data_IF_477624363913
#
_entry.id   IF_477624363913
#
_cell.length_a   1.000
_cell.length_b   1.000
_cell.length_c   1.000
_cell.angle_alpha   90.00
_cell.angle_beta   90.00
_cell.angle_gamma   90.00
#
_symmetry.space_group_name_H-M   'P 1'
#
loop_
_entity.id
_entity.type
_entity.pdbx_description
1 polymer ?
#
# COMPACT_ATOMS: atom_id res chain seq x y z
N UNK A 1 -17.86 54.17 23.98
CA UNK A 1 -17.14 55.76 22.88
C UNK A 1 -16.72 54.45 22.15
N UNK A 2 -17.56 53.86 20.65
CA UNK A 2 -17.33 53.23 19.82
C UNK A 2 -16.60 53.59 18.04
N UNK A 3 -15.66 53.59 17.94
CA UNK A 3 -15.81 53.19 16.00
C UNK A 3 -15.56 51.89 15.81
N UNK A 4 -16.67 51.87 15.01
CA UNK A 4 -16.85 51.13 13.85
C UNK A 4 -15.68 51.61 12.58
N UNK A 5 -14.89 50.55 12.16
CA UNK A 5 -14.16 50.87 10.79
C UNK A 5 -15.20 49.90 10.06
N UNK A 6 -15.84 49.98 8.92
CA UNK A 6 -16.66 49.49 7.94
C UNK A 6 -15.01 49.82 6.64
N UNK A 7 -14.73 48.31 6.33
CA UNK A 7 -14.44 48.21 5.20
C UNK A 7 -14.87 48.02 3.88
N UNK A 8 -15.18 48.75 3.06
CA UNK A 8 -15.55 48.92 1.85
C UNK A 8 -15.61 47.45 0.89
N UNK A 9 -16.64 46.65 0.55
CA UNK A 9 -15.75 45.81 -0.70
C UNK A 9 -15.82 46.48 -1.60
N UNK A 10 -15.30 46.67 -2.80
CA UNK A 10 -15.42 46.40 -4.44
C UNK A 10 -13.67 47.34 -4.66
N UNK A 11 -13.25 46.14 -5.54
CA UNK A 11 -12.65 46.51 -6.98
C UNK A 11 -11.26 45.48 -6.79
N UNK A 12 -11.79 43.89 -7.55
CA UNK A 12 -10.74 43.03 -7.80
C UNK A 12 -11.45 42.61 -8.94
N UNK A 13 -10.65 43.03 -10.42
CA UNK A 13 -11.16 42.45 -11.38
C UNK A 13 -10.52 41.09 -12.15
N UNK A 14 -11.96 40.62 -12.63
CA UNK A 14 -10.98 38.65 -12.87
C UNK A 14 -9.87 38.50 -13.95
N UNK A 15 -9.02 37.58 -13.42
CA UNK A 15 -7.79 37.83 -14.52
C UNK A 15 -8.33 36.58 -15.60
N UNK A 16 -7.62 36.67 -16.54
CA UNK A 16 -8.03 35.82 -17.67
C UNK A 16 -7.53 34.61 -18.10
N UNK A 17 -8.56 33.26 -18.21
CA UNK A 17 -8.38 32.34 -18.58
C UNK A 17 -7.32 31.84 -20.10
N UNK A 18 -7.11 30.95 -19.61
CA UNK A 18 -6.10 29.90 -20.30
C UNK A 18 -6.51 29.94 -22.07
N UNK A 19 -6.12 30.58 -22.50
CA UNK A 19 -6.35 29.99 -24.14
C UNK A 19 -5.96 28.53 -24.65
N UNK A 20 -7.00 27.88 -25.23
CA UNK A 20 -6.93 26.75 -25.92
C UNK A 20 -6.43 26.76 -27.28
N UNK A 21 -5.13 26.89 -27.44
CA UNK A 21 -4.51 26.72 -28.43
C UNK A 21 -4.73 24.90 -29.36
N UNK A 22 -5.69 25.11 -30.37
CA UNK A 22 -5.84 23.81 -31.47
C UNK A 22 -4.90 23.51 -32.23
N UNK A 23 -3.98 22.87 -31.91
CA UNK A 23 -2.75 22.18 -33.05
C UNK A 23 -3.66 21.69 -33.61
N UNK A 24 -3.72 22.16 -34.87
CA UNK A 24 -4.00 21.13 -36.44
C UNK A 24 -3.15 20.10 -36.81
N UNK A 25 -3.59 19.29 -36.80
CA UNK A 25 -2.65 18.06 -37.35
C UNK A 25 -2.84 17.46 -38.92
N UNK A 26 -2.15 17.74 -40.12
CA UNK A 26 -3.00 16.63 -41.44
C UNK A 26 -1.88 15.77 -40.84
N UNK A 27 -2.60 14.77 -42.09
CA UNK A 27 -2.49 13.14 -42.43
C UNK A 27 -1.30 13.28 -43.44
N UNK A 28 -0.37 13.02 -42.95
CA UNK A 28 1.15 12.15 -43.95
C UNK A 28 0.34 10.87 -44.66
N UNK A 29 0.49 10.90 -46.32
CA UNK A 29 0.35 10.23 -46.76
C UNK A 29 1.11 8.43 -47.00
N UNK A 30 0.65 7.72 -47.20
CA UNK A 30 1.09 6.47 -47.50
C UNK A 30 1.54 6.74 -48.67
N UNK A 31 2.87 5.68 -49.25
CA UNK A 31 3.52 5.32 -49.77
C UNK A 31 3.63 3.88 -50.10
N UNK A 32 3.24 3.27 -50.85
CA UNK A 32 3.23 1.58 -51.19
C UNK A 32 4.89 1.79 -51.64
N UNK A 33 5.29 0.43 -51.43
CA UNK A 33 6.40 -0.12 -52.11
C UNK A 33 6.84 -1.41 -51.85
N UNK A 34 6.11 -2.46 -52.39
CA UNK A 34 7.43 -3.61 -52.59
C UNK A 34 7.06 -5.18 -52.07
N UNK A 35 5.81 -6.01 -52.75
CA UNK A 35 6.59 -6.98 -52.55
C UNK A 35 7.68 -8.18 -52.92
N UNK A 36 7.74 -9.07 -52.69
CA UNK A 36 7.37 -10.10 -53.85
C UNK A 36 8.11 -11.66 -52.72
N UNK A 37 7.36 -12.13 -53.51
CA UNK A 37 6.70 -13.82 -53.63
C UNK A 37 7.68 -14.66 -52.94
N UNK A 38 7.21 -16.04 -52.46
CA UNK A 38 8.44 -17.08 -52.55
C UNK A 38 7.40 -18.30 -51.51
N UNK A 39 6.22 -18.51 -51.67
CA UNK A 39 6.30 -20.32 -51.24
C UNK A 39 7.61 -21.15 -51.63
N UNK A 40 7.08 -22.69 -50.72
CA UNK A 40 6.75 -23.37 -51.89
C UNK A 40 5.88 -24.40 -51.02
N UNK A 41 5.00 -25.06 -51.80
CA UNK A 41 4.77 -26.50 -52.10
C UNK A 41 4.55 -27.49 -50.93
N UNK A 42 3.40 -28.09 -51.17
CA UNK A 42 2.75 -29.47 -50.59
C UNK A 42 3.29 -30.54 -51.20
N UNK A 43 3.24 -31.36 -50.52
CA UNK A 43 3.37 -32.86 -51.22
C UNK A 43 1.82 -33.51 -50.93
N UNK A 44 1.69 -33.94 -52.59
CA UNK A 44 0.53 -34.77 -52.31
C UNK A 44 0.93 -36.05 -52.40
N UNK A 45 0.31 -37.45 -51.94
CA UNK A 45 0.59 -38.78 -52.37
C UNK A 45 -0.58 -39.36 -51.85
N UNK A 46 -1.85 -40.00 -52.20
CA UNK A 46 -1.59 -40.82 -53.74
C UNK A 46 -2.76 -41.60 -53.31
N UNK A 47 -3.77 -41.87 -54.27
CA UNK A 47 -4.49 -43.30 -54.62
C UNK A 47 -4.02 -44.48 -54.99
N UNK A 48 -4.39 -45.18 -54.64
CA UNK A 48 -4.63 -46.49 -55.96
C UNK A 48 -6.07 -46.83 -56.43
N UNK A 49 -6.57 -46.51 -57.77
CA UNK A 49 -7.87 -47.42 -57.95
C UNK A 49 -7.20 -48.69 -58.20
N UNK A 50 -8.33 -49.65 -57.72
CA UNK A 50 -8.08 -50.97 -58.24
C UNK A 50 -9.66 -50.98 -58.99
N UNK A 51 -9.78 -51.22 -60.58
CA UNK A 51 -11.02 -51.57 -61.25
C UNK A 51 -11.15 -53.16 -61.38
N UNK A 52 -11.78 -53.68 -60.95
CA UNK A 52 -12.49 -55.01 -62.21
C UNK A 52 -14.16 -55.07 -62.35
N UNK A 53 -14.52 -55.04 -63.53
CA UNK A 53 -16.13 -54.96 -64.34
C UNK A 53 -15.94 -56.59 -64.43
N UNK A 54 -16.88 -57.09 -64.75
CA UNK A 54 -18.32 -57.13 -64.74
C UNK A 54 -18.68 -58.97 -64.87
N UNK A 55 -19.92 -59.24 -64.32
CA UNK A 55 -20.43 -60.72 -64.93
C UNK A 55 -21.99 -60.37 -64.46
N UNK A 56 -23.11 -60.16 -65.22
CA UNK A 56 -24.07 -61.50 -65.34
C UNK A 56 -25.40 -61.57 -64.09
N UNK A 57 -26.38 -60.84 -64.70
CA UNK A 57 -27.80 -61.48 -64.64
C UNK A 57 -28.18 -62.29 -63.62
N UNK A 58 -28.82 -61.52 -62.63
CA UNK A 58 -30.16 -62.78 -62.74
C UNK A 58 -31.82 -61.48 -62.58
N UNK A 59 -32.70 -62.04 -63.33
CA UNK A 59 -34.03 -61.04 -63.04
C UNK A 59 -34.59 -61.52 -61.67
N UNK A 60 -35.34 -60.67 -60.85
CA UNK A 60 -36.23 -60.84 -60.82
C UNK A 60 -37.49 -59.61 -59.95
N UNK A 61 -38.32 -59.69 -60.18
CA UNK A 61 -39.94 -58.97 -60.45
C UNK A 61 -39.89 -57.61 -59.63
N UNK A 62 -40.67 -56.47 -59.50
CA UNK A 62 -40.45 -55.52 -58.84
C UNK A 62 -41.28 -55.64 -57.66
N UNK A 63 -41.07 -56.19 -56.33
CA UNK A 63 -42.10 -56.08 -55.22
C UNK A 63 -42.02 -54.20 -55.14
N UNK A 64 -43.58 -54.45 -55.07
CA UNK A 64 -44.62 -52.94 -54.39
C UNK A 64 -43.98 -52.66 -53.34
N UNK A 65 -43.07 -51.31 -53.28
CA UNK A 65 -43.28 -50.58 -51.95
C UNK A 65 -44.11 -49.74 -51.76
N UNK A 66 -45.48 -49.96 -50.82
CA UNK A 66 -46.23 -49.47 -50.77
C UNK A 66 -45.76 -48.37 -49.78
N UNK A 67 -45.80 -46.84 -50.71
CA UNK A 67 -45.44 -46.32 -50.42
C UNK A 67 -46.37 -44.86 -49.18
N UNK A 68 -45.68 -44.79 -48.18
CA UNK A 68 -46.32 -44.58 -46.68
C UNK A 68 -47.29 -43.01 -47.44
N UNK A 69 -48.32 -43.27 -47.17
CA UNK A 69 -48.94 -41.95 -47.11
C UNK A 69 -48.53 -40.61 -46.90
N UNK A 70 -48.57 -39.54 -47.54
CA UNK A 70 -47.54 -38.39 -47.29
C UNK A 70 -48.71 -37.53 -46.56
N UNK A 71 -47.55 -37.08 -45.19
CA UNK A 71 -48.11 -36.82 -43.98
C UNK A 71 -49.34 -35.42 -44.11
N UNK A 72 -50.23 -35.30 -43.43
CA UNK A 72 -51.29 -34.14 -44.14
C UNK A 72 -51.04 -32.69 -42.96
N UNK A 73 -51.46 -31.94 -44.04
CA UNK A 73 -51.24 -30.47 -43.35
C UNK A 73 -51.28 -30.49 -42.03
N UNK A 74 -52.38 -30.90 -41.38
CA UNK A 74 -52.27 -31.25 -39.90
C UNK A 74 -51.72 -31.76 -39.62
N UNK A 75 -51.15 -32.97 -39.93
CA UNK A 75 -49.83 -33.83 -38.86
C UNK A 75 -48.63 -33.11 -39.09
N UNK A 76 -48.37 -32.56 -40.18
CA UNK A 76 -46.83 -31.76 -40.49
C UNK A 76 -46.98 -30.48 -39.21
N UNK A 77 -48.23 -29.67 -39.24
CA UNK A 77 -48.40 -28.31 -37.98
C UNK A 77 -48.34 -29.10 -36.53
N UNK A 78 -48.74 -30.26 -36.69
CA UNK A 78 -48.71 -31.14 -35.30
C UNK A 78 -47.29 -31.59 -34.88
N UNK A 79 -46.55 -31.97 -35.98
CA UNK A 79 -45.15 -32.54 -35.76
C UNK A 79 -43.89 -31.11 -35.51
N UNK A 80 -45.09 -30.21 -36.30
CA UNK A 80 -44.09 -29.00 -36.24
C UNK A 80 -44.06 -28.52 -34.78
N UNK A 81 -45.56 -28.23 -34.25
CA UNK A 81 -45.44 -27.81 -32.45
C UNK A 81 -44.82 -29.17 -31.38
N UNK A 82 -45.16 -30.10 -31.82
CA UNK A 82 -44.55 -31.16 -30.88
C UNK A 82 -42.62 -30.75 -31.24
N UNK A 83 -42.31 -30.66 -32.22
CA UNK A 83 -40.86 -30.19 -32.32
C UNK A 83 -40.68 -28.74 -31.52
N UNK A 84 -41.13 -28.05 -31.57
CA UNK A 84 -40.88 -26.67 -31.34
C UNK A 84 -41.42 -26.88 -30.15
N UNK A 85 -42.23 -27.91 -29.58
CA UNK A 85 -42.65 -28.04 -27.54
C UNK A 85 -41.69 -29.02 -27.01
N UNK A 86 -41.12 -29.84 -28.31
CA UNK A 86 -39.90 -30.31 -27.62
C UNK A 86 -38.12 -29.72 -27.71
N UNK A 87 -38.08 -28.69 -28.45
CA UNK A 87 -37.25 -27.72 -28.10
C UNK A 87 -37.99 -26.54 -26.87
N UNK A 88 -38.53 -26.86 -26.27
CA UNK A 88 -38.72 -26.06 -25.21
C UNK A 88 -37.75 -26.95 -24.34
N UNK A 89 -36.42 -26.45 -24.20
CA UNK A 89 -35.38 -26.86 -23.51
C UNK A 89 -35.85 -26.97 -21.45
N UNK A 90 -35.28 -27.45 -21.12
CA UNK A 90 -35.50 -27.00 -19.65
C UNK A 90 -35.24 -25.83 -19.30
N UNK A 91 -34.89 -25.07 -19.95
CA UNK A 91 -34.44 -23.30 -19.41
C UNK A 91 -35.99 -22.53 -19.59
N UNK A 92 -36.76 -23.65 -20.51
CA UNK A 92 -38.18 -22.39 -21.12
C UNK A 92 -39.45 -22.86 -20.47
N UNK A 93 -39.19 -23.92 -19.67
CA UNK A 93 -40.50 -23.76 -18.61
C UNK A 93 -39.79 -23.30 -17.22
N UNK A 94 -38.96 -22.83 -17.02
CA UNK A 94 -38.82 -21.94 -15.95
C UNK A 94 -38.05 -20.79 -15.64
N UNK A 95 -38.26 -19.61 -16.58
CA UNK A 95 -37.91 -18.79 -16.79
C UNK A 95 -37.24 -18.28 -15.15
N UNK A 96 -37.10 -17.93 -14.30
CA UNK A 96 -36.78 -17.17 -13.04
C UNK A 96 -35.77 -18.07 -12.86
N UNK A 97 -35.83 -19.56 -12.79
CA UNK A 97 -34.79 -20.39 -12.81
C UNK A 97 -33.41 -20.37 -13.81
N UNK A 98 -34.10 -19.54 -14.52
CA UNK A 98 -32.75 -20.13 -15.93
C UNK A 98 -32.54 -18.50 -15.29
N UNK A 99 -32.54 -17.69 -16.03
CA UNK A 99 -32.21 -16.43 -15.18
C UNK A 99 -31.28 -16.07 -13.80
N UNK A 100 -31.79 -17.16 -12.48
CA UNK A 100 -30.89 -16.83 -11.80
C UNK A 100 -30.06 -17.90 -12.22
N UNK A 101 -30.20 -18.80 -13.25
CA UNK A 101 -28.74 -19.33 -12.95
C UNK A 101 -27.91 -19.04 -14.27
N UNK A 102 -27.94 -17.90 -14.88
CA UNK A 102 -27.50 -16.96 -15.96
C UNK A 102 -26.66 -16.14 -14.79
N UNK A 103 -27.19 -15.04 -14.27
CA UNK A 103 -26.87 -14.51 -13.11
C UNK A 103 -26.03 -15.42 -12.44
N UNK A 104 -25.85 -16.38 -11.51
CA UNK A 104 -25.28 -16.84 -10.78
C UNK A 104 -23.87 -17.36 -11.67
N UNK A 105 -24.33 -17.78 -12.82
CA UNK A 105 -22.72 -18.03 -14.04
C UNK A 105 -22.02 -16.68 -14.20
N UNK A 106 -22.57 -15.59 -14.53
CA UNK A 106 -22.22 -14.20 -14.83
C UNK A 106 -21.27 -13.88 -13.56
N UNK A 107 -21.77 -13.98 -12.53
CA UNK A 107 -21.50 -13.78 -11.14
C UNK A 107 -20.02 -14.68 -10.42
N UNK A 108 -20.44 -15.68 -11.31
CA UNK A 108 -18.88 -16.86 -10.99
C UNK A 108 -17.41 -16.14 -10.79
N UNK A 109 -17.15 -15.65 -11.97
CA UNK A 109 -15.66 -15.05 -12.26
C UNK A 109 -15.43 -14.24 -10.94
N UNK A 110 -16.68 -13.23 -10.52
CA UNK A 110 -16.81 -12.32 -9.29
C UNK A 110 -16.43 -12.79 -8.14
N UNK A 111 -17.15 -14.04 -7.99
CA UNK A 111 -17.30 -14.76 -6.83
C UNK A 111 -15.90 -15.81 -6.16
N UNK A 112 -15.66 -16.07 -7.55
CA UNK A 112 -13.76 -16.88 -7.69
C UNK A 112 -13.01 -15.68 -7.10
N UNK A 113 -12.75 -14.60 -7.67
CA UNK A 113 -12.26 -13.73 -7.60
C UNK A 113 -12.04 -13.09 -6.17
N UNK A 114 -13.44 -12.49 -5.83
CA UNK A 114 -13.80 -12.35 -4.43
C UNK A 114 -12.85 -13.33 -3.09
N UNK A 115 -13.34 -14.75 -3.80
CA UNK A 115 -12.82 -15.76 -2.43
C UNK A 115 -11.45 -16.11 -2.75
N UNK A 116 -10.74 -15.74 -3.82
CA UNK A 116 -9.48 -15.66 -3.47
C UNK A 116 -8.62 -14.72 -2.99
N UNK A 117 -9.38 -13.05 -2.99
CA UNK A 117 -8.62 -12.60 -2.56
C UNK A 117 -9.14 -12.47 -0.56
N UNK A 118 -10.13 -13.33 -0.22
CA UNK A 118 -10.56 -13.43 0.73
C UNK A 118 -9.68 -14.72 1.48
N UNK A 119 -8.95 -15.18 0.90
CA UNK A 119 -8.12 -16.38 1.28
C UNK A 119 -6.42 -15.91 1.18
N UNK A 120 -5.89 -14.92 0.49
CA UNK A 120 -5.03 -13.73 0.49
C UNK A 120 -4.49 -12.76 1.50
N UNK A 121 -3.92 -13.85 2.80
CA UNK A 121 -3.00 -13.20 3.61
C UNK A 121 -2.38 -12.08 3.37
N UNK A 122 -1.78 -11.76 2.66
CA UNK A 122 -0.64 -10.23 1.52
C UNK A 122 -1.43 -9.45 1.67
N UNK A 123 -3.29 -9.56 1.28
CA UNK A 123 -4.31 -8.09 0.70
C UNK A 123 -4.54 -7.75 2.60
N UNK A 124 -4.31 -8.40 3.39
CA UNK A 124 -4.55 -8.05 4.99
C UNK A 124 -4.67 -8.67 6.25
N UNK A 125 -4.43 -8.59 7.32
CA UNK A 125 -4.70 -9.58 8.34
C UNK A 125 -6.06 -9.77 8.65
N UNK A 126 -7.40 -9.47 8.23
CA UNK A 126 -8.77 -10.09 8.52
C UNK A 126 -9.33 -9.86 6.95
N UNK A 127 -10.11 -10.83 6.79
CA UNK A 127 -11.00 -11.27 5.82
C UNK A 127 -11.64 -9.73 5.12
N UNK A 128 -12.18 -9.16 5.91
CA UNK A 128 -13.12 -7.50 5.94
C UNK A 128 -11.86 -6.93 5.09
N UNK A 129 -10.60 -6.73 6.05
CA UNK A 129 -9.90 -5.96 5.38
C UNK A 129 -9.48 -6.37 3.84
N UNK A 130 -9.16 -7.84 3.50
CA UNK A 130 -9.06 -8.84 2.38
C UNK A 130 -9.99 -7.81 1.19
N UNK A 131 -11.81 -7.98 1.49
CA UNK A 131 -12.09 -7.79 0.70
C UNK A 131 -12.10 -6.16 0.46
N UNK A 132 -12.23 -5.22 1.49
CA UNK A 132 -12.14 -4.39 1.43
C UNK A 132 -10.99 -3.53 0.14
N UNK A 133 -9.83 -4.54 0.13
CA UNK A 133 -8.90 -3.87 -0.86
C UNK A 133 -9.47 -4.48 -1.97
N UNK A 134 -10.04 -5.39 -2.15
CA UNK A 134 -10.78 -6.31 -3.53
C UNK A 134 -11.76 -5.24 -4.10
N UNK A 135 -12.66 -4.78 -3.04
CA UNK A 135 -13.58 -3.94 -3.45
C UNK A 135 -13.25 -2.86 -4.44
N UNK A 136 -11.83 -1.90 -3.62
CA UNK A 136 -11.07 -0.79 -4.38
C UNK A 136 -10.12 -0.92 -5.47
N UNK A 137 -9.95 -2.42 -5.73
CA UNK A 137 -9.22 -2.76 -6.94
C UNK A 137 -9.83 -3.02 -7.88
N UNK A 138 -11.63 -3.49 -7.84
CA UNK A 138 -12.22 -3.77 -8.66
C UNK A 138 -13.54 -2.47 -8.83
N UNK A 139 -12.85 -1.04 -8.85
CA UNK A 139 -13.28 0.47 -8.62
C UNK A 139 -14.46 0.85 -8.00
N UNK A 140 -14.99 0.21 -6.89
CA UNK A 140 -15.64 0.30 -6.03
C UNK A 140 -14.40 1.01 -4.99
N UNK A 141 -13.47 1.73 -5.23
CA UNK A 141 -12.92 2.77 -3.85
C UNK A 141 -13.46 3.87 -3.31
N UNK A 142 -14.43 4.76 -4.20
CA UNK A 142 -15.27 5.51 -3.72
C UNK A 142 -16.66 5.29 -2.82
N UNK A 143 -17.00 3.93 -2.39
CA UNK A 143 -17.83 3.21 -2.25
C UNK A 143 -17.28 2.54 -0.78
N UNK A 144 -16.22 2.25 -0.39
CA UNK A 144 -15.34 2.36 0.54
C UNK A 144 -15.25 3.05 1.49
N UNK A 145 -14.49 4.29 0.14
CA UNK A 145 -13.74 5.62 1.14
C UNK A 145 -15.44 6.48 1.94
N UNK A 146 -16.46 6.52 1.00
CA UNK A 146 -17.46 6.78 1.77
C UNK A 146 -18.10 6.05 3.12
N UNK A 147 -18.19 4.38 3.12
CA UNK A 147 -18.13 4.11 3.97
C UNK A 147 -17.50 3.81 4.97
N UNK A 148 -16.39 3.87 4.65
CA UNK A 148 -15.00 4.40 6.12
C UNK A 148 -15.26 5.70 6.28
N UNK A 149 -15.54 6.50 5.66
CA UNK A 149 -15.79 8.21 6.23
C UNK A 149 -17.05 8.24 7.41
N UNK A 150 -17.88 7.89 6.67
CA UNK A 150 -18.98 7.45 7.39
C UNK A 150 -18.99 6.90 8.92
N UNK A 151 -18.30 5.38 8.69
CA UNK A 151 -18.10 4.65 10.28
C UNK A 151 -17.26 5.84 11.32
N UNK A 152 -16.11 6.45 10.76
CA UNK A 152 -15.33 7.44 11.82
C UNK A 152 -15.89 8.75 11.94
N UNK A 153 -16.85 9.24 11.27
CA UNK A 153 -17.78 10.39 11.54
C UNK A 153 -18.68 10.18 12.83
N UNK A 154 -19.25 8.74 12.24
CA UNK A 154 -20.16 8.20 13.53
C UNK A 154 -19.42 7.74 14.75
N UNK A 155 -18.37 7.47 14.61
CA UNK A 155 -17.53 6.68 15.79
C UNK A 155 -16.04 7.49 15.78
N UNK A 156 -16.68 8.88 16.29
CA UNK A 156 -15.46 9.87 16.30
C UNK A 156 -14.90 9.47 17.56
N UNK A 157 -13.50 9.81 18.23
CA UNK A 157 -13.15 9.31 19.42
C UNK A 157 -13.92 10.22 20.19
N UNK A 158 -14.14 10.13 21.61
CA UNK A 158 -15.12 10.98 22.51
C UNK A 158 -13.64 11.85 23.03
N UNK A 159 -14.56 12.83 22.87
CA UNK A 159 -13.71 14.26 23.56
C UNK A 159 -13.62 13.88 25.16
N UNK A 160 -12.28 14.05 26.30
CA UNK A 160 -12.06 13.78 27.39
C UNK A 160 -11.86 12.30 27.75
N UNK A 161 -11.73 11.84 28.65
CA UNK A 161 -11.68 10.55 29.45
C UNK A 161 -9.91 10.56 29.53
N UNK A 162 -9.86 9.27 29.92
CA UNK A 162 -8.43 8.78 30.44
C UNK A 162 -7.80 7.59 29.65
N UNK A 163 -6.41 7.64 29.25
CA UNK A 163 -5.69 6.72 28.51
C UNK A 163 -6.18 5.37 29.63
N UNK A 164 -6.27 3.98 28.53
CA UNK A 164 -6.46 2.87 28.75
C UNK A 164 -5.70 2.36 29.91
N UNK A 165 -5.33 1.59 30.97
CA UNK A 165 -4.70 1.50 31.76
C UNK A 165 -3.18 0.98 31.17
N UNK A 166 -2.05 0.72 31.39
CA UNK A 166 -0.78 0.33 30.68
C UNK A 166 -0.82 1.18 29.62
N UNK A 167 -1.58 1.84 28.86
CA UNK A 167 -0.98 2.40 27.79
C UNK A 167 -0.26 3.44 27.36
N UNK A 168 0.47 4.11 28.45
CA UNK A 168 1.19 4.92 28.93
C UNK A 168 1.75 4.43 29.74
N UNK A 169 3.43 3.52 29.02
CA UNK A 169 4.35 2.73 30.14
C UNK A 169 4.76 3.82 31.22
N UNK A 170 4.88 3.42 32.29
CA UNK A 170 5.74 4.31 33.06
C UNK A 170 7.52 3.58 33.00
N UNK A 171 8.28 4.90 32.23
CA UNK A 171 9.85 3.95 32.22
C UNK A 171 10.24 3.20 33.53
N UNK A 172 10.54 2.31 33.73
CA UNK A 172 11.62 1.84 35.16
C UNK A 172 13.03 2.63 34.69
N UNK A 173 13.11 3.33 35.89
CA UNK A 173 14.51 4.13 36.12
C UNK A 173 15.72 2.80 36.06
N UNK A 174 16.26 3.37 34.48
CA UNK A 174 17.45 2.74 34.29
C UNK A 174 18.24 3.84 34.72
N UNK A 175 18.99 3.25 35.76
CA UNK A 175 20.76 3.29 36.01
C UNK A 175 21.30 3.62 34.47
N UNK A 176 21.64 5.06 34.47
CA UNK A 176 22.42 5.37 33.21
C UNK A 176 23.48 4.43 34.12
N UNK A 177 24.04 3.17 33.14
CA UNK A 177 25.68 2.77 33.05
C UNK A 177 26.73 4.02 32.17
N UNK A 178 26.96 4.56 32.45
CA UNK A 178 28.19 5.49 31.93
C UNK A 178 28.64 4.44 30.57
N UNK A 179 28.45 4.27 29.67
CA UNK A 179 29.23 3.28 28.82
C UNK A 179 30.19 4.37 28.07
N UNK A 180 31.20 4.43 28.65
CA UNK A 180 32.64 5.18 28.55
C UNK A 180 32.88 4.96 27.33
N UNK A 181 32.83 4.16 26.26
CA UNK A 181 33.26 3.73 25.02
C UNK A 181 32.27 2.54 24.28
N UNK A 182 31.72 3.21 23.22
CA UNK A 182 30.54 2.02 22.19
C UNK A 182 30.51 2.99 21.01
N UNK A 183 29.79 1.99 19.64
CA UNK A 183 29.42 2.54 18.98
C UNK A 183 29.11 4.24 18.42
N UNK A 184 29.70 5.02 17.54
CA UNK A 184 29.14 6.57 17.15
C UNK A 184 27.66 6.14 17.65
N UNK A 185 26.84 7.25 18.28
CA UNK A 185 25.72 7.00 18.20
C UNK A 185 25.06 8.45 18.36
N UNK A 186 23.66 8.97 17.76
CA UNK A 186 23.05 9.88 18.19
C UNK A 186 22.62 10.18 19.61
N UNK A 187 22.67 11.72 19.86
CA UNK A 187 22.21 11.69 21.28
C UNK A 187 20.61 11.04 21.42
N UNK A 188 20.36 10.81 22.63
CA UNK A 188 18.89 10.43 22.92
C UNK A 188 17.85 11.90 23.30
N UNK A 189 16.71 11.76 22.43
CA UNK A 189 16.26 13.14 22.14
C UNK A 189 15.48 13.31 23.78
N UNK A 190 15.68 14.69 23.85
CA UNK A 190 14.61 15.32 25.30
C UNK A 190 13.18 14.88 25.32
N UNK A 191 12.48 14.66 26.50
CA UNK A 191 11.19 14.25 26.55
C UNK A 191 9.91 15.19 25.70
N UNK A 192 9.53 14.53 24.90
CA UNK A 192 8.55 14.94 24.52
C UNK A 192 7.35 15.86 25.66
N UNK A 193 7.58 17.29 25.79
CA UNK A 193 6.17 17.40 26.17
C UNK A 193 5.04 17.44 25.85
N UNK A 194 4.03 16.88 27.00
CA UNK A 194 2.59 16.50 26.72
C UNK A 194 2.10 17.68 26.31
N UNK A 195 1.15 17.06 25.29
CA UNK A 195 -0.16 18.34 24.81
C UNK A 195 -1.06 18.72 26.05
N UNK A 196 -1.02 18.40 27.39
CA UNK A 196 -2.06 18.53 28.66
C UNK A 196 -1.41 18.74 29.86
N UNK A 197 -1.80 19.76 30.51
CA UNK A 197 -1.52 20.40 31.51
C UNK A 197 -1.08 19.61 32.83
N UNK A 198 -1.86 18.67 32.75
CA UNK A 198 -1.52 17.42 33.78
C UNK A 198 -1.41 15.78 32.97
N UNK A 199 -0.06 15.79 32.71
CA UNK A 199 0.67 14.80 32.27
C UNK A 199 0.13 12.65 33.38
N UNK A 200 -0.47 12.05 32.67
CA UNK A 200 -0.16 10.64 33.17
C UNK A 200 1.40 10.27 33.00
N UNK A 201 1.23 9.69 34.52
CA UNK A 201 2.70 9.52 34.62
C UNK A 201 3.65 8.78 33.39
N UNK A 202 5.09 8.88 33.04
CA UNK A 202 5.67 8.63 31.77
C UNK A 202 5.28 9.12 30.63
N UNK A 203 4.73 10.10 30.24
CA UNK A 203 3.58 10.78 29.30
C UNK A 203 4.61 11.38 28.75
N UNK A 204 4.71 11.07 27.05
CA UNK A 204 6.18 11.87 26.60
C UNK A 204 7.65 11.40 26.84
N UNK A 205 7.80 10.74 27.42
CA UNK A 205 9.27 10.08 28.33
C UNK A 205 9.85 8.90 27.46
N UNK A 206 10.71 9.00 26.97
CA UNK A 206 11.50 7.76 26.48
C UNK A 206 12.03 6.67 26.94
N UNK A 207 11.74 5.59 26.36
CA UNK A 207 12.36 3.91 26.90
C UNK A 207 12.86 3.59 25.83
N UNK A 208 13.76 2.49 26.09
CA UNK A 208 14.44 1.96 25.63
C UNK A 208 13.53 0.68 24.71
N UNK A 209 13.34 0.11 23.12
CA UNK A 209 13.15 -0.62 22.77
C UNK A 209 13.76 -1.24 21.83
N UNK A 210 13.26 -2.64 21.61
CA UNK A 210 14.23 -3.95 20.73
C UNK A 210 15.68 -3.86 20.98
N UNK A 211 16.29 -3.91 19.66
CA UNK A 211 17.72 -4.31 19.75
C UNK A 211 18.21 -3.70 20.70
N UNK A 212 19.75 -3.75 21.23
CA UNK A 212 20.83 -3.11 21.65
C UNK A 212 22.01 -3.23 20.25
N UNK A 213 22.65 -2.17 20.39
CA UNK A 213 24.30 -2.36 19.03
C UNK A 213 25.44 -2.20 20.50
N UNK A 214 25.61 -3.33 20.70
CA UNK A 214 27.44 -2.89 21.74
C UNK A 214 26.66 -2.63 23.13
N UNK A 215 25.55 -3.02 23.49
CA UNK A 215 24.81 -2.82 24.77
C UNK A 215 24.34 -1.80 24.81
N UNK A 216 24.23 -0.71 23.31
CA UNK A 216 23.78 0.83 23.64
C UNK A 216 22.00 0.69 23.24
N UNK A 217 20.67 0.83 23.44
CA UNK A 217 19.93 0.87 22.92
C UNK A 217 19.51 1.57 21.68
N UNK A 218 19.36 1.38 20.61
CA UNK A 218 19.15 1.90 19.19
C UNK A 218 17.93 2.76 18.91
N UNK A 219 16.70 2.49 19.49
CA UNK A 219 15.36 2.80 19.45
C UNK A 219 14.75 3.09 21.30
N UNK A 220 14.16 3.66 20.41
CA UNK A 220 13.50 4.26 22.09
C UNK A 220 11.85 4.64 21.01
N UNK A 221 11.37 4.16 22.26
CA UNK A 221 9.49 4.60 22.04
C UNK A 221 8.85 5.22 23.51
N UNK A 222 8.39 6.81 23.15
CA UNK A 222 7.66 7.35 23.66
C UNK A 222 6.21 7.19 23.71
N UNK A 223 5.15 7.64 24.89
CA UNK A 223 3.50 7.51 24.60
C UNK A 223 3.15 8.51 25.36
N UNK A 224 1.98 9.57 24.48
CA UNK A 224 1.53 10.61 24.69
C UNK A 224 -0.06 10.55 23.97
N UNK A 225 -0.56 11.32 24.74
CA UNK A 225 -2.06 11.93 24.24
C UNK A 225 -1.62 13.03 23.26
N UNK A 226 -2.46 12.95 22.13
CA UNK A 226 -1.84 13.90 20.71
C UNK A 226 -2.79 14.98 20.77
N UNK A 227 -3.41 15.11 21.93
CA UNK A 227 -3.99 16.25 22.07
C UNK A 227 -4.93 16.64 23.31
N UNK A 228 -5.23 17.87 23.52
CA UNK A 228 -5.90 18.13 24.80
C UNK A 228 -7.41 18.05 24.95
N UNK A 229 -7.82 18.11 23.55
CA UNK A 229 -9.51 17.38 23.33
C UNK A 229 -9.82 15.79 23.49
N UNK A 230 -9.59 14.95 23.20
CA UNK A 230 -9.19 13.54 22.89
C UNK A 230 -8.50 13.29 23.85
N UNK A 231 -8.56 13.13 25.41
CA UNK A 231 -7.57 12.83 26.09
C UNK A 231 -7.46 11.44 26.54
N UNK A 232 -8.61 10.40 26.19
CA UNK A 232 -8.25 8.60 26.61
C UNK A 232 -7.15 8.23 25.08
N UNK A 233 -7.25 8.92 24.24
CA UNK A 233 -6.20 8.56 22.88
C UNK A 233 -4.80 8.47 23.69
N UNK A 234 -4.01 7.32 22.82
CA UNK A 234 -2.75 6.97 22.88
C UNK A 234 -2.17 7.03 21.77
N UNK A 235 -0.89 7.81 21.22
CA UNK A 235 -0.23 8.07 20.35
C UNK A 235 1.16 7.43 20.77
N UNK A 236 1.70 6.15 20.17
CA UNK A 236 2.94 6.00 19.59
C UNK A 236 3.66 6.97 18.86
N UNK A 237 5.32 7.17 19.32
CA UNK A 237 6.01 7.40 19.20
C UNK A 237 7.58 6.53 19.31
N UNK A 238 8.11 6.24 18.02
CA UNK A 238 9.31 5.44 18.04
C UNK A 238 10.55 6.12 17.09
N UNK A 239 11.71 6.69 18.00
CA UNK A 239 12.70 7.48 17.90
C UNK A 239 13.99 6.19 17.64
N UNK A 240 14.94 6.43 16.26
CA UNK A 240 15.76 5.44 15.55
C UNK A 240 16.93 6.23 15.49
N UNK A 241 17.74 5.52 16.16
CA UNK A 241 19.06 5.99 15.89
C UNK A 241 20.27 5.52 14.25
N UNK A 242 20.09 6.72 13.60
CA UNK A 242 20.62 6.29 12.31
C UNK A 242 22.23 6.16 11.58
N UNK A 243 22.80 6.14 13.18
CA UNK A 243 24.28 5.81 13.32
C UNK A 243 24.13 4.26 13.79
N UNK A 244 23.11 3.66 14.30
CA UNK A 244 23.49 2.61 14.72
C UNK A 244 22.39 1.69 13.72
N UNK A 245 21.51 2.04 13.50
CA UNK A 245 20.67 1.75 12.45
C UNK A 245 20.85 1.90 10.86
N UNK A 246 20.65 1.35 9.99
CA UNK A 246 20.44 1.18 8.45
C UNK A 246 18.76 1.22 7.87
N UNK A 247 18.40 1.86 6.86
CA UNK A 247 17.32 2.10 6.47
C UNK A 247 17.14 1.14 5.61
N UNK A 248 16.09 0.52 5.24
CA UNK A 248 15.74 -0.53 4.02
C UNK A 248 14.71 0.04 2.86
N UNK A 249 14.50 -0.05 2.25
CA UNK A 249 13.49 0.08 1.48
C UNK A 249 12.86 -1.33 1.15
N UNK A 250 11.76 -2.14 1.37
CA UNK A 250 10.84 -3.19 0.49
C UNK A 250 9.39 -3.22 -0.51
N UNK A 251 9.88 -3.71 -1.34
CA UNK A 251 8.77 -3.74 -2.14
C UNK A 251 7.74 -4.69 -1.93
N UNK A 252 6.26 -4.53 -1.71
CA UNK A 252 5.68 -5.63 -1.33
C UNK A 252 5.43 -6.92 -2.21
N UNK A 253 5.08 -7.76 -2.41
CA UNK A 253 4.23 -8.83 -3.31
C UNK A 253 3.42 -8.61 -4.38
N UNK A 254 2.86 -7.28 -4.60
CA UNK A 254 1.95 -6.87 -5.10
C UNK A 254 2.30 -5.81 -5.25
N UNK A 255 2.56 -4.58 -4.70
CA UNK A 255 2.49 -3.44 -5.00
C UNK A 255 3.90 -2.66 -4.41
N UNK A 256 4.93 -2.05 -5.25
CA UNK A 256 4.74 -1.42 -6.71
C UNK A 256 4.36 -3.31 -7.30
N UNK A 257 3.62 -3.15 -8.86
CA UNK A 257 3.39 -4.42 -9.30
C UNK A 257 4.85 -5.06 -9.76
N UNK A 258 4.46 -6.11 -9.70
CA UNK A 258 5.54 -7.12 -10.45
C UNK A 258 6.56 -6.84 -11.39
N UNK A 259 7.61 -5.64 -11.58
CA UNK A 259 8.24 -4.87 -12.42
C UNK A 259 9.18 -6.34 -12.60
N UNK A 260 10.60 -5.62 -13.47
CA UNK A 260 11.40 -6.20 -12.49
C UNK A 260 11.58 -6.56 -11.24
N UNK A 261 12.18 -7.97 -11.43
CA UNK A 261 12.73 -8.56 -9.41
C UNK A 261 13.17 -7.30 -9.34
N UNK A 262 12.48 -6.90 -7.94
CA UNK A 262 13.04 -5.70 -6.71
C UNK A 262 14.19 -6.41 -5.98
N UNK A 263 14.73 -5.69 -5.85
CA UNK A 263 16.02 -6.09 -4.88
C UNK A 263 15.96 -6.79 -3.64
N UNK A 264 14.63 -6.24 -2.94
CA UNK A 264 14.27 -5.90 -1.75
C UNK A 264 12.66 -6.47 -1.98
N UNK A 265 11.87 -7.66 -1.87
CA UNK A 265 10.48 -7.83 -1.74
C UNK A 265 10.00 -8.75 -0.40
N UNK A 266 8.58 -8.01 -0.21
CA UNK A 266 8.24 -9.04 0.61
C UNK A 266 8.22 -10.68 0.45
N UNK A 267 8.25 -11.80 1.14
CA UNK A 267 8.80 -11.49 2.72
C UNK A 267 9.94 -10.91 3.06
N UNK A 268 10.47 -10.06 4.66
CA UNK A 268 11.79 -10.40 5.05
C UNK A 268 12.03 -12.27 5.21
N UNK A 269 13.31 -12.20 4.46
CA UNK A 269 14.19 -13.19 4.15
C UNK A 269 15.42 -13.46 4.61
N UNK A 270 16.07 -14.84 4.07
CA UNK A 270 17.54 -14.69 3.69
C UNK A 270 18.26 -14.07 5.63
N UNK A 271 19.39 -13.41 4.58
CA UNK A 271 19.73 -13.12 5.66
C UNK A 271 19.23 -11.63 6.97
N UNK A 272 18.31 -11.40 5.81
CA UNK A 272 17.94 -9.92 6.66
C UNK A 272 17.50 -10.04 7.91
N UNK A 273 16.78 -11.10 8.62
CA UNK A 273 16.19 -11.41 10.09
C UNK A 273 17.72 -11.22 10.75
N UNK A 274 18.79 -11.24 10.56
CA UNK A 274 19.77 -11.42 11.39
C UNK A 274 20.20 -10.30 12.14
N UNK A 275 19.79 -9.23 11.31
CA UNK A 275 20.26 -7.56 11.89
C UNK A 275 18.88 -6.73 11.84
N UNK A 276 17.58 -7.35 11.55
CA UNK A 276 16.52 -6.48 11.58
C UNK A 276 16.12 -6.11 13.26
N UNK A 277 16.09 -4.65 13.50
CA UNK A 277 15.45 -4.20 14.42
C UNK A 277 14.01 -3.53 14.62
N UNK A 278 13.71 -3.13 13.77
CA UNK A 278 12.34 -2.62 13.56
C UNK A 278 12.06 -2.66 12.19
N UNK A 279 10.42 -2.76 11.55
CA UNK A 279 9.87 -2.98 10.61
C UNK A 279 8.21 -1.81 10.70
N UNK A 280 8.19 -1.36 10.24
CA UNK A 280 6.74 -0.09 9.79
C UNK A 280 6.49 -0.12 8.49
N UNK A 281 4.95 0.06 8.31
CA UNK A 281 4.61 0.59 6.93
C UNK A 281 4.81 1.09 6.36
N UNK A 282 4.73 1.93 5.16
CA UNK A 282 5.17 2.54 3.94
C UNK A 282 4.11 3.67 3.86
N UNK A 283 4.04 4.02 2.54
CA UNK A 283 2.94 5.45 2.46
C UNK A 283 1.65 4.62 2.02
N UNK A 284 0.96 5.18 1.47
CA UNK A 284 -0.14 5.09 0.69
C UNK A 284 0.01 4.68 -0.38
N UNK A 285 -1.13 3.12 -1.65
CA UNK A 285 -0.96 2.65 -2.23
C UNK A 285 -0.38 3.75 -3.41
N UNK A 286 0.00 3.53 -4.39
CA UNK A 286 1.38 3.89 -5.50
C UNK A 286 -0.15 4.98 -5.62
N UNK A 287 -1.27 4.32 -6.52
CA UNK A 287 -2.16 5.40 -6.73
C UNK A 287 -2.75 6.36 -6.11
N UNK A 288 -2.76 6.41 -5.41
CA UNK A 288 -3.24 7.04 -4.27
C UNK A 288 -2.40 8.37 -3.43
N UNK A 289 -1.05 7.51 -3.80
CA UNK A 289 0.14 8.36 -2.90
C UNK A 289 0.41 9.72 -3.77
N UNK A 290 -0.35 9.62 -4.93
CA UNK A 290 0.34 11.15 -5.84
C UNK A 290 1.84 11.33 -5.61
N UNK A 291 2.72 10.14 -5.87
CA UNK A 291 4.15 10.08 -5.96
C UNK A 291 4.46 8.76 -6.31
N UNK A 292 5.99 8.47 -6.69
CA UNK A 292 7.01 7.55 -7.03
C UNK A 292 7.50 7.05 -5.82
N UNK A 293 7.86 5.73 -7.03
CA UNK A 293 8.62 4.04 -6.20
C UNK A 293 10.09 4.47 -7.01
N UNK A 294 11.16 4.24 -6.27
CA UNK A 294 12.43 4.08 -6.83
C UNK A 294 13.25 2.79 -5.94
N UNK A 295 13.61 2.00 -6.83
CA UNK A 295 14.40 0.95 -6.02
C UNK A 295 15.46 0.34 -6.70
N UNK A 296 16.86 0.51 -6.46
CA UNK A 296 18.32 0.02 -7.13
C UNK A 296 17.87 0.24 -8.38
N UNK A 297 18.05 1.67 -8.90
CA UNK A 297 17.96 1.72 -10.46
C UNK A 297 16.76 1.60 -11.15
N UNK A 298 15.54 0.61 -10.72
CA UNK A 298 14.38 1.06 -11.08
C UNK A 298 13.53 1.74 -10.76
N UNK A 299 12.28 2.10 -11.63
CA UNK A 299 11.79 3.44 -11.13
C UNK A 299 10.56 2.36 -11.19
N UNK A 300 9.30 2.40 -10.56
CA UNK A 300 7.86 1.59 -10.52
C UNK A 300 7.25 1.99 -11.91
N UNK A 301 7.05 1.09 -12.75
CA UNK A 301 5.85 1.73 -14.07
C UNK A 301 4.87 2.31 -13.65
N UNK A 302 4.37 4.00 -14.56
CA UNK A 302 2.98 4.51 -13.98
C UNK A 302 3.35 5.38 -12.78
N UNK A 303 4.52 5.14 -12.06
CA UNK A 303 4.73 6.05 -10.48
C UNK A 303 5.96 6.22 -10.68
N UNK A 304 6.68 7.90 -11.81
CA UNK A 304 7.38 8.47 -11.79
C UNK A 304 7.93 9.39 -10.57
N UNK A 305 9.25 9.59 -10.15
CA UNK A 305 9.46 10.33 -8.93
C UNK A 305 8.97 11.87 -9.72
N UNK A 306 8.35 12.76 -8.86
CA UNK A 306 7.27 14.09 -9.14
C UNK A 306 7.97 14.91 -8.18
N UNK A 307 8.41 15.98 -8.43
CA UNK A 307 8.63 17.24 -7.95
C UNK A 307 7.66 18.00 -6.99
N UNK A 308 8.20 18.21 -5.89
CA UNK A 308 7.25 18.64 -4.50
C UNK A 308 6.96 17.49 -3.61
N UNK A 309 7.10 16.33 -3.79
CA UNK A 309 5.92 15.35 -3.38
C UNK A 309 7.23 15.03 -2.17
N UNK A 310 6.73 15.02 -0.93
CA UNK A 310 7.32 14.37 0.39
C UNK A 310 7.88 13.06 0.15
N UNK A 311 9.13 13.18 0.28
CA UNK A 311 9.58 11.53 -0.03
C UNK A 311 11.03 11.48 0.77
N UNK A 312 10.66 10.04 1.51
CA UNK A 312 11.87 9.17 2.03
C UNK A 312 12.93 8.70 0.93
N UNK A 313 14.41 9.35 0.66
CA UNK A 313 15.38 9.28 -0.02
C UNK A 313 16.05 8.10 1.01
N UNK A 314 16.85 7.08 0.57
CA UNK A 314 17.88 5.80 1.04
C UNK A 314 18.92 6.05 0.38
N UNK A 315 19.82 6.19 1.08
CA UNK A 315 21.24 6.34 0.54
C UNK A 315 21.95 4.77 0.52
N UNK A 316 22.72 4.49 -0.13
CA UNK A 316 23.63 2.94 -0.46
C UNK A 316 24.04 2.59 1.04
N UNK A 317 24.16 3.03 2.04
CA UNK A 317 25.14 2.81 3.49
C UNK A 317 23.83 2.76 4.35
N UNK A 318 22.49 2.80 3.85
CA UNK A 318 21.23 3.11 4.40
C UNK A 318 20.59 4.46 5.43
N UNK A 319 21.30 5.09 5.19
CA UNK A 319 21.21 6.40 5.55
C UNK A 319 20.07 7.28 4.81
N UNK A 320 18.66 7.25 5.81
CA UNK A 320 17.88 7.80 5.38
C UNK A 320 18.00 9.66 5.22
N UNK A 321 17.03 10.11 4.11
CA UNK A 321 16.86 11.72 4.15
C UNK A 321 15.24 11.43 4.61
N UNK A 322 14.59 12.72 4.66
CA UNK A 322 13.37 13.19 4.11
C UNK A 322 13.21 14.46 3.73
N UNK A 323 12.48 15.09 2.85
CA UNK A 323 11.95 16.13 2.07
C UNK A 323 11.24 16.47 0.79
N UNK A 324 10.99 17.70 0.72
CA UNK A 324 10.51 17.65 -0.90
C UNK A 324 10.98 17.65 -2.22
N UNK A 325 10.56 16.66 -3.18
CA UNK A 325 11.62 15.86 -4.04
C UNK A 325 12.01 17.02 -4.72
N UNK A 326 13.40 17.38 -5.61
CA UNK A 326 13.70 18.66 -6.56
C UNK A 326 13.70 19.58 -5.99
N UNK A 327 13.82 19.46 -4.30
CA UNK A 327 13.69 21.20 -3.53
C UNK A 327 14.31 20.69 -2.06
N UNK A 328 14.42 19.88 -1.55
CA UNK A 328 14.96 19.54 -0.21
C UNK A 328 16.09 18.37 -0.53
N UNK A 329 15.33 17.14 -0.94
CA UNK A 329 16.04 16.24 -1.62
C UNK A 329 16.17 15.61 -2.91
N UNK A 330 16.68 15.21 -3.44
CA UNK A 330 16.90 14.52 -5.03
C UNK A 330 17.83 13.70 -5.65
N UNK A 331 17.46 12.89 -6.33
CA UNK A 331 18.83 12.03 -7.31
C UNK A 331 19.93 12.50 -7.13
N UNK A 332 20.91 11.28 -6.76
CA UNK A 332 22.47 11.16 -6.49
C UNK A 332 22.83 10.26 -7.09
N UNK A 333 24.33 9.56 -7.28
CA UNK A 333 24.78 8.36 -7.52
C UNK A 333 24.71 7.78 -5.81
N UNK A 334 24.47 7.77 -4.82
CA UNK A 334 24.25 7.43 -3.65
C UNK A 334 23.32 7.41 -3.55
N UNK A 335 22.01 7.14 -3.77
CA UNK A 335 20.65 7.28 -3.49
C UNK A 335 20.02 5.71 -3.91
N UNK A 336 19.81 4.82 -3.41
CA UNK A 336 19.09 3.40 -3.97
C UNK A 336 18.03 3.47 -3.76
N UNK A 337 17.28 4.31 -2.85
CA UNK A 337 15.79 3.92 -2.79
C UNK A 337 14.55 5.10 -2.56
N UNK A 338 13.66 5.66 -2.90
CA UNK A 338 12.87 6.99 -3.01
C UNK A 338 11.33 6.33 -3.00
N UNK A 339 11.18 6.66 -2.16
CA UNK A 339 9.27 6.66 -1.68
C UNK A 339 8.87 7.59 -1.29
N UNK A 340 7.65 8.30 -2.34
CA UNK A 340 6.77 9.16 -2.38
C UNK A 340 5.44 9.09 -1.96
N UNK A 341 4.99 10.05 -0.67
CA UNK A 341 3.96 10.18 -0.21
C UNK A 341 3.66 11.26 -0.33
N UNK A 342 2.15 12.29 -0.74
CA UNK A 342 1.73 13.15 -0.62
C UNK A 342 2.23 14.69 -0.82
N UNK A 343 2.23 15.15 0.07
CA UNK A 343 3.42 16.49 0.42
C UNK A 343 3.88 16.63 1.58
N UNK A 344 4.68 17.44 2.46
CA UNK A 344 5.22 17.62 3.58
C UNK A 344 3.92 17.76 4.71
N UNK A 345 4.36 17.38 5.71
CA UNK A 345 3.33 17.67 6.71
C UNK A 345 3.88 18.58 8.17
N UNK A 346 5.18 18.22 8.25
CA UNK A 346 6.36 18.99 8.96
C UNK A 346 7.34 19.62 8.20
N UNK A 347 7.83 21.21 8.32
CA UNK A 347 8.94 21.71 7.58
C UNK A 347 9.16 22.35 8.39
N UNK A 348 10.92 22.87 8.19
CA UNK A 348 11.32 23.65 9.06
C UNK A 348 10.66 23.37 10.99
N UNK A 349 10.47 21.52 10.93
CA UNK A 349 10.28 21.75 12.87
C UNK A 349 9.20 21.89 12.96
N UNK A 350 7.58 22.82 12.21
CA UNK A 350 6.61 22.98 12.25
C UNK A 350 5.51 22.32 11.33
N UNK A 351 4.69 22.01 11.84
CA UNK A 351 3.19 21.79 11.14
C UNK A 351 3.20 22.55 9.74
N UNK A 352 3.15 22.05 8.79
CA UNK A 352 3.11 23.20 7.46
C UNK A 352 1.09 23.98 7.59
N UNK A 353 1.10 25.40 6.89
CA UNK A 353 0.42 25.93 6.85
C UNK A 353 -1.07 25.03 6.18
N UNK A 354 -2.35 24.89 6.59
CA UNK A 354 -3.56 24.70 5.94
C UNK A 354 -3.51 23.07 5.64
N UNK A 355 -2.96 21.82 7.19
CA UNK A 355 -3.31 21.00 7.23
C UNK A 355 -4.51 20.52 7.81
N UNK A 356 -5.73 22.01 8.02
CA UNK A 356 -7.13 21.60 8.84
C UNK A 356 -8.18 21.88 7.39
N UNK A 357 -7.36 22.67 6.07
CA UNK A 357 -7.96 22.59 5.05
C UNK A 357 -8.78 21.08 4.39
N UNK A 358 -10.03 20.89 4.15
CA UNK A 358 -10.65 19.73 3.39
C UNK A 358 -10.11 19.51 1.90
N UNK A 359 -8.29 19.03 1.58
CA UNK A 359 -7.48 19.29 0.82
C UNK A 359 -7.55 17.57 0.69
N UNK A 360 -8.28 16.92 0.22
CA UNK A 360 -8.25 15.17 -0.30
C UNK A 360 -6.77 14.46 -1.08
N UNK A 361 -6.40 15.56 -1.92
CA UNK A 361 -5.04 15.28 -2.85
C UNK A 361 -3.80 15.94 -1.99
N UNK A 362 -4.13 16.65 -1.57
CA UNK A 362 -2.69 16.76 -0.49
C UNK A 362 -2.93 15.31 0.73
N UNK A 363 -3.34 15.44 1.43
CA UNK A 363 -3.85 14.90 2.70
C UNK A 363 -4.62 13.76 2.77
N UNK A 364 -4.17 13.04 2.11
CA UNK A 364 -5.42 11.52 1.46
C UNK A 364 -6.54 11.68 1.07
N UNK A 365 -7.48 10.64 0.62
CA UNK A 365 -8.78 10.72 0.56
C UNK A 365 -9.90 10.65 1.67
N UNK A 366 -9.33 10.92 2.76
CA UNK A 366 -10.13 10.85 3.91
C UNK A 366 -10.84 12.01 4.36
N UNK A 367 -11.65 12.71 3.89
CA UNK A 367 -12.64 13.68 4.51
C UNK A 367 -11.24 15.08 4.92
N UNK A 368 -10.67 15.26 3.84
CA UNK A 368 -9.93 16.39 4.18
C UNK A 368 -8.89 16.70 5.44
N UNK A 369 -7.87 15.40 5.74
CA UNK A 369 -7.53 15.75 6.87
C UNK A 369 -7.95 16.19 8.06
N UNK A 370 -9.73 16.01 8.95
CA UNK A 370 -10.38 16.47 9.56
C UNK A 370 -11.14 15.46 10.45
N UNK A 371 -11.11 13.96 10.02
CA UNK A 371 -11.68 12.83 10.55
C UNK A 371 -10.13 12.40 11.21
N UNK A 372 -10.86 12.04 12.66
CA UNK A 372 -9.92 11.18 13.40
C UNK A 372 -9.73 9.87 13.30
N UNK A 373 -8.65 9.31 12.68
CA UNK A 373 -8.52 7.60 11.94
C UNK A 373 -7.29 7.59 12.86
N UNK A 374 -7.03 6.01 12.31
CA UNK A 374 -5.54 5.44 12.53
C UNK A 374 -4.41 6.14 11.52
N UNK A 375 -3.65 7.09 11.84
CA UNK A 375 -2.74 7.29 11.46
C UNK A 375 -1.08 6.75 11.77
N UNK A 376 -0.41 7.40 10.54
CA UNK A 376 1.14 7.02 10.52
C UNK A 376 1.73 7.96 9.88
N UNK A 377 2.97 8.53 10.39
CA UNK A 377 3.79 9.31 10.07
C UNK A 377 5.04 8.81 10.23
N UNK A 378 6.35 9.56 9.56
CA UNK A 378 7.58 9.48 9.63
C UNK A 378 8.60 10.84 9.52
N UNK A 379 8.97 11.54 10.24
CA UNK A 379 9.94 12.20 10.49
C UNK A 379 11.43 12.52 10.59
N UNK A 380 12.01 12.79 10.26
CA UNK A 380 13.71 13.39 10.37
C UNK A 380 14.20 14.18 11.17
N UNK A 381 14.91 14.08 12.20
CA UNK A 381 15.29 15.07 13.28
C UNK A 381 16.23 16.00 12.91
N UNK A 382 16.89 16.93 13.08
CA UNK A 382 17.75 17.60 12.83
C UNK A 382 19.22 16.98 12.45
N UNK A 383 19.43 16.03 14.13
CA UNK A 383 20.75 15.38 13.99
C UNK A 383 20.71 13.98 12.61
N UNK A 384 19.55 14.05 12.17
CA UNK A 384 19.39 12.91 11.14
C UNK A 384 18.72 11.72 11.76
N UNK A 385 18.15 11.79 12.93
CA UNK A 385 17.28 10.34 13.61
C UNK A 385 16.13 10.45 12.68
N UNK A 386 15.78 9.35 12.78
CA UNK A 386 14.22 8.47 12.23
C UNK A 386 13.05 8.83 13.38
N UNK A 387 12.09 9.54 13.05
CA UNK A 387 10.77 9.70 14.10
C UNK A 387 9.89 8.79 13.06
N UNK A 388 8.84 7.88 13.75
CA UNK A 388 7.86 7.03 13.62
C UNK A 388 6.87 7.37 14.66
N UNK A 389 5.48 8.03 13.78
CA UNK A 389 4.74 8.19 15.04
C UNK A 389 3.25 7.44 14.42
N UNK A 390 2.42 6.68 15.40
CA UNK A 390 1.64 5.92 14.97
C UNK A 390 0.33 5.89 16.08
N UNK A 391 -0.95 6.01 15.78
CA UNK A 391 -1.71 5.86 16.68
C UNK A 391 -3.65 6.00 16.00
N UNK A 392 -4.28 5.28 16.68
CA UNK A 392 -5.37 5.83 16.28
C UNK A 392 -6.39 6.99 16.27
N UNK A 393 -7.29 7.13 16.17
CA UNK A 393 -8.24 8.54 16.39
C UNK A 393 -7.17 10.04 16.22
N UNK A 394 -6.27 9.95 15.08
CA UNK A 394 -5.75 11.24 14.97
C UNK A 394 -6.02 11.76 13.48
N UNK A 395 -5.82 13.38 13.71
CA UNK A 395 -6.25 14.03 12.78
C UNK A 395 -4.83 14.27 11.71
N UNK A 396 -5.11 14.95 11.13
CA UNK A 396 -3.26 15.26 10.41
C UNK A 396 -2.61 16.41 10.99
N UNK A 397 -3.15 16.87 11.99
CA UNK A 397 -2.97 18.09 12.42
C UNK A 397 -1.77 17.56 14.04
N UNK A 398 -3.07 16.58 14.19
CA UNK A 398 -2.48 15.83 15.57
C UNK A 398 -0.95 15.22 15.22
N UNK A 399 -1.19 14.58 14.22
CA UNK A 399 0.00 13.80 13.84
C UNK A 399 1.37 14.61 13.14
N UNK A 400 0.89 15.93 12.73
CA UNK A 400 2.29 16.85 12.75
C UNK A 400 2.72 17.19 13.92
N UNK A 401 1.82 18.11 14.61
CA UNK A 401 2.24 18.73 16.03
C UNK A 401 2.86 17.17 17.18
N UNK A 402 2.80 16.01 16.85
CA UNK A 402 3.35 15.06 16.87
C UNK A 402 4.73 14.52 17.19
N UNK A 403 4.81 14.69 15.54
CA UNK A 403 6.11 15.05 15.11
C UNK A 403 7.03 15.84 14.94
N UNK A 404 6.29 16.77 15.39
CA UNK A 404 7.48 18.33 15.16
C UNK A 404 7.74 18.08 16.71
N UNK A 405 6.86 17.79 17.77
CA UNK A 405 7.69 18.13 18.68
C UNK A 405 8.41 17.06 19.29
N UNK A 406 7.99 15.68 18.49
CA UNK A 406 8.99 14.49 18.46
C UNK A 406 10.40 15.06 18.11
N UNK A 407 10.53 16.32 17.73
CA UNK A 407 12.11 17.13 16.86
C UNK A 407 12.30 16.40 15.83
N UNK A 408 11.42 16.12 14.63
CA UNK A 408 11.21 16.39 13.06
C UNK A 408 11.46 17.73 12.74
N UNK A 409 12.17 17.81 11.92
CA UNK A 409 12.26 19.22 11.09
C UNK A 409 11.93 19.33 10.06
N UNK A 410 11.43 17.76 9.49
CA UNK A 410 11.04 16.98 8.21
C UNK A 410 10.12 16.06 8.40
N UNK A 411 8.92 16.17 8.25
CA UNK A 411 8.44 14.45 8.41
C UNK A 411 6.85 14.79 6.85
N UNK A 412 6.66 13.61 6.75
CA UNK A 412 5.54 13.09 5.38
C UNK A 412 4.56 12.03 6.62
N UNK A 413 3.26 12.73 5.96
CA UNK A 413 2.03 11.27 6.02
C UNK A 413 2.61 9.83 5.46
N UNK A 414 2.18 8.79 6.48
CA UNK A 414 2.64 7.46 5.47
C UNK A 414 1.03 6.74 5.32
N UNK A 415 0.76 5.72 6.08
CA UNK A 415 -0.91 5.20 5.85
C UNK A 415 -1.31 5.46 6.99
N UNK A 416 -3.06 5.27 6.20
CA UNK A 416 -4.00 5.82 7.14
C UNK A 416 -5.13 4.96 7.45
N UNK A 417 -5.15 3.88 7.20
CA UNK A 417 -5.57 2.32 7.72
C UNK A 417 -5.57 1.81 8.60
N UNK A 418 -6.29 1.77 9.56
CA UNK A 418 -5.90 0.37 10.53
C UNK A 418 -5.43 -0.88 10.28
N UNK A 419 -5.73 -1.35 9.10
CA UNK A 419 -4.72 -2.82 8.89
C UNK A 419 -3.53 -2.68 8.23
N UNK A 420 -3.14 -0.93 8.20
CA UNK A 420 -1.82 -1.17 7.41
C UNK A 420 -1.00 -0.31 8.58
N UNK A 421 -1.44 0.75 9.15
CA UNK A 421 -0.48 1.06 10.19
C UNK A 421 0.04 0.32 11.35
N UNK A 422 1.45 0.34 11.25
CA UNK A 422 2.07 -0.65 11.96
C UNK A 422 3.71 -0.07 12.20
N UNK A 423 3.66 -0.47 13.22
CA UNK A 423 5.52 0.35 13.80
C UNK A 423 5.46 -1.70 14.73
N UNK A 424 6.67 -2.59 14.22
CA UNK A 424 7.07 -3.70 15.10
C UNK A 424 8.85 -3.51 15.49
N UNK A 425 9.27 -3.32 17.00
CA UNK A 425 10.93 -3.61 17.00
C UNK A 425 10.59 -5.29 17.52
N UNK A 426 11.99 -5.46 17.49
CA UNK A 426 12.52 -6.86 17.39
C UNK A 426 13.24 -6.84 18.55
N UNK A 427 13.44 -8.10 19.47
CA UNK A 427 14.04 -8.36 20.66
C UNK A 427 14.45 -9.89 20.44
N UNK A 428 15.20 -10.00 19.56
CA UNK A 428 15.65 -11.82 19.37
C UNK A 428 16.54 -12.14 20.35
N UNK A 429 16.62 -12.98 20.98
CA UNK A 429 18.30 -13.51 21.66
C UNK A 429 19.42 -13.62 20.90
N UNK A 430 20.03 -13.14 21.55
CA UNK A 430 21.67 -12.67 21.04
C UNK A 430 21.92 -13.73 20.07
N UNK A 431 22.52 -13.17 19.31
CA UNK A 431 22.71 -14.25 17.92
C UNK A 431 21.74 -14.79 17.11
N UNK A 432 20.47 -14.82 17.37
CA UNK A 432 19.19 -15.49 16.59
C UNK A 432 19.06 -14.38 15.71
N UNK A 433 18.39 -14.62 14.72
CA UNK A 433 17.25 -14.17 13.49
C UNK A 433 16.36 -13.73 14.43
N UNK A 434 15.83 -12.35 13.48
CA UNK A 434 14.59 -11.74 14.41
C UNK A 434 13.51 -12.70 13.53
N UNK A 435 12.44 -12.93 14.40
CA UNK A 435 11.10 -13.52 13.60
C UNK A 435 9.88 -12.91 14.19
N UNK A 436 8.63 -12.80 14.16
CA UNK A 436 7.36 -12.37 14.61
C UNK A 436 7.49 -12.94 16.17
N UNK A 437 7.68 -13.82 16.33
CA UNK A 437 7.70 -14.30 18.32
C UNK A 437 8.29 -13.03 18.68
N UNK A 438 9.31 -12.62 18.44
CA UNK A 438 10.58 -11.23 18.77
C UNK A 438 9.54 -10.20 18.91
N UNK A 439 8.66 -9.93 17.86
CA UNK A 439 8.43 -9.03 17.46
C UNK A 439 7.26 -7.89 19.13
N UNK A 440 7.42 -6.87 18.73
CA UNK A 440 6.84 -5.84 19.92
C UNK A 440 6.54 -4.58 19.22
N UNK A 441 4.54 -4.75 19.49
CA UNK A 441 4.21 -3.55 18.53
C UNK A 441 4.47 -1.94 19.21
N UNK A 442 4.41 -1.22 18.60
CA UNK A 442 4.82 0.05 19.48
C UNK A 442 3.43 0.41 20.07
N UNK A 443 1.88 0.46 19.79
CA UNK A 443 0.95 0.59 20.26
C UNK A 443 0.10 -0.41 20.53
N UNK A 444 -0.50 -0.84 21.62
CA UNK A 444 -1.15 -2.35 21.91
C UNK A 444 -2.49 -2.50 21.32
N UNK A 445 -2.89 -1.11 20.64
CA UNK A 445 -4.17 -1.06 19.57
C UNK A 445 -3.91 -1.68 18.28
N UNK A 446 -2.66 -1.96 18.13
CA UNK A 446 -2.22 -2.35 16.69
C UNK A 446 -2.85 -3.59 16.00
N UNK A 447 -3.10 -3.90 15.00
CA UNK A 447 -4.60 -4.69 14.35
C UNK A 447 -3.26 -6.06 14.02
N UNK A 448 -2.21 -5.36 13.55
CA UNK A 448 -1.53 -6.02 12.34
C UNK A 448 -0.70 -7.13 13.50
N UNK A 449 -0.41 -8.07 13.52
CA UNK A 449 0.78 -9.48 14.13
C UNK A 449 2.16 -8.61 13.39
N UNK A 450 3.26 -8.90 14.28
CA UNK A 450 4.81 -8.78 14.42
C UNK A 450 5.15 -10.27 12.92
N UNK A 451 4.51 -11.27 12.93
CA UNK A 451 4.59 -12.32 11.93
C UNK A 451 4.49 -11.26 10.62
N UNK A 452 3.45 -10.27 10.37
CA UNK A 452 3.35 -10.27 8.62
C UNK A 452 4.39 -9.66 7.60
N UNK A 453 5.46 -9.49 8.17
CA UNK A 453 6.20 -9.12 7.06
C UNK A 453 7.58 -10.15 6.98
N UNK A 454 7.28 -11.66 7.73
CA UNK A 454 7.65 -12.68 7.25
C UNK A 454 7.06 -13.61 6.58
N UNK A 455 5.76 -12.86 5.99
CA UNK A 455 4.94 -13.84 5.21
C UNK A 455 4.43 -12.56 3.84
N UNK A 456 3.97 -13.13 2.63
CA UNK A 456 3.80 -12.22 2.06
C UNK A 456 3.09 -11.15 2.51
N UNK A 457 3.35 -9.78 1.69
CA UNK A 457 2.44 -8.56 2.17
C UNK A 457 2.65 -7.77 0.58
N UNK A 458 1.00 -7.25 0.68
CA UNK A 458 0.61 -6.68 -0.62
C UNK A 458 1.46 -5.72 -1.14
N UNK A 459 2.05 -4.60 0.57
CA UNK A 459 2.57 -3.32 0.25
C UNK A 459 3.67 -3.30 0.47
N UNK A 460 4.30 -2.42 0.20
CA UNK A 460 5.75 -1.53 0.39
C UNK A 460 5.80 -1.81 1.64
N UNK A 461 7.12 -1.82 2.65
CA UNK A 461 7.38 -1.63 3.68
C UNK A 461 9.36 -0.95 3.87
N UNK A 462 8.91 -0.21 5.10
CA UNK A 462 10.38 -0.07 5.40
C UNK A 462 11.44 -0.96 6.60
N UNK A 463 12.00 -1.44 6.84
CA UNK A 463 12.89 -1.75 7.99
C UNK A 463 14.20 -1.23 8.44
N UNK A 464 14.49 -1.10 9.36
CA UNK A 464 15.39 -0.41 10.45
C UNK A 464 16.29 -2.20 10.64
N UNK A 465 17.97 -1.93 10.43
CA UNK A 465 18.70 -3.15 11.04
C UNK A 465 19.47 -2.36 11.29
N UNK A 466 20.74 -3.52 11.99
CA UNK A 466 21.53 -2.83 12.85
C UNK A 466 22.81 -2.91 12.00
N UNK A 467 23.54 -1.38 12.05
CA UNK A 467 24.14 -1.46 10.72
C UNK A 467 25.25 -2.65 11.39
N UNK A 468 26.23 -3.38 10.52
CA UNK A 468 26.89 -3.94 10.63
C UNK A 468 28.59 -3.17 10.43
N UNK A 469 29.39 -2.86 12.10
CA UNK A 469 30.54 -2.30 12.29
C UNK A 469 31.42 -3.08 11.04
N UNK A 470 32.19 -2.68 10.09
CA UNK A 470 33.10 -3.43 9.40
C UNK A 470 33.94 -3.01 9.89
N UNK A 471 34.29 -4.44 10.87
CA UNK A 471 35.98 -4.26 11.79
C UNK A 471 37.05 -4.17 10.33
N UNK A 472 37.65 -3.15 10.21
CA UNK A 472 38.23 -3.06 9.06
C UNK A 472 39.88 -4.26 9.79
N UNK A 473 40.05 -5.25 9.16
CA UNK A 473 41.28 -6.15 9.78
C UNK A 473 42.42 -5.50 10.30
N UNK A 474 42.79 -5.22 11.23
CA UNK A 474 43.45 -5.18 12.31
C UNK A 474 44.88 -5.58 11.63
N UNK A 475 45.49 -5.03 10.50
CA UNK A 475 46.76 -4.92 10.00
C UNK A 475 47.50 -5.43 11.20
N UNK A 476 47.85 -6.93 11.44
CA UNK A 476 48.64 -7.66 12.34
C UNK A 476 50.38 -6.61 11.85
N UNK A 477 51.28 -5.85 12.27
CA UNK A 477 52.50 -5.52 12.31
C UNK A 477 53.14 -6.85 12.44
N UNK A 478 53.51 -7.21 11.81
CA UNK A 478 54.55 -8.58 11.51
C UNK A 478 55.90 -7.19 11.54
N UNK A 479 56.32 -7.90 13.44
CA UNK A 479 57.49 -7.17 13.10
C UNK A 479 59.17 -7.90 13.11
#
# INVERSE_FOLDING_TARGET
MGGNIIFDQDDVAPAPGPAVVAGHVDPVAATDDGVPAGGPARPVTGIPLIATTPTDRHSEAPRRTHALPRPTRRERKQRRREKIRRRRTVFGRHPKSTVALVVLLLLTPVWLSAGSAATNQAMGNTVGARLTEWVRDHGGGGVVTWAENTWYTWHAPPKGGKPVAGAIPVPTRNTSTTVASGPARLPVPAAITPFVSNPTPGEGQWRPIGRTVGGIPAMYAAYLRPNAVNTSLVTGVAWMDTKLLSTTLYAGSMIPSPGPAWSNTAPIAGAAPNTLAAVFNSGFRLQDSYGGFYLDGVTSAGYPLRNGAASLVIAKDGTPSIGAWGTDVGMSPSVVAVRQNLDLIVDNGRPVPGLDANDNIKWGATLGGRVQVWRSGLGITANGALVFVGGSGLSIVDLADVLARAGAVRAMEMDINTAWVNFFSFDPPAGQPASGADGTKLTYDETSSPYRYFSPSARDFITMSVRTTSTAPTRSKVG
#
